data_IF_705246265128
#
_entry.id   IF_705246265128
#
_cell.length_a   1.000
_cell.length_b   1.000
_cell.length_c   1.000
_cell.angle_alpha   90.00
_cell.angle_beta   90.00
_cell.angle_gamma   90.00
#
_symmetry.space_group_name_H-M   'P 1'
#
loop_
_entity.id
_entity.type
_entity.pdbx_description
1 polymer ?
#
# COMPACT_ATOMS: atom_id res chain seq x y z
N UNK A 1 13.27 10.08 -19.04
CA UNK A 1 13.47 8.87 -18.04
C UNK A 1 13.90 9.24 -17.10
N UNK A 2 12.73 9.11 -16.07
CA UNK A 2 12.70 9.08 -14.11
C UNK A 2 13.52 8.22 -13.95
N UNK A 3 14.92 8.46 -13.12
CA UNK A 3 15.50 7.16 -12.60
C UNK A 3 14.79 7.54 -11.37
N UNK A 4 14.17 6.37 -10.72
CA UNK A 4 13.17 5.97 -9.37
C UNK A 4 14.72 5.14 -8.57
N UNK A 5 15.48 5.84 -8.13
CA UNK A 5 16.82 5.12 -7.30
C UNK A 5 16.22 4.16 -5.90
N UNK A 6 15.16 4.86 -5.46
CA UNK A 6 14.21 3.87 -4.63
C UNK A 6 13.88 2.29 -5.07
N UNK A 7 14.20 2.21 -6.69
CA UNK A 7 13.94 0.99 -7.20
C UNK A 7 14.86 0.46 -7.93
N UNK A 8 16.45 0.84 -7.66
CA UNK A 8 17.63 0.67 -8.24
C UNK A 8 17.83 -0.89 -7.81
N UNK A 9 17.47 -1.51 -7.08
CA UNK A 9 17.33 -3.13 -6.95
C UNK A 9 16.81 -4.02 -7.74
N UNK A 10 15.37 -3.31 -7.89
CA UNK A 10 14.05 -4.08 -9.24
C UNK A 10 15.27 -4.98 -10.39
N UNK A 11 16.53 -4.62 -10.46
CA UNK A 11 17.62 -4.80 -12.00
C UNK A 11 18.04 -6.36 -11.62
N UNK A 12 18.50 -6.20 -10.46
CA UNK A 12 18.90 -7.70 -9.52
C UNK A 12 18.27 -8.62 -8.55
N UNK A 13 17.21 -8.01 -8.90
CA UNK A 13 16.23 -8.94 -7.57
C UNK A 13 15.27 -10.18 -8.48
N UNK A 14 16.13 -11.27 -7.32
CA UNK A 14 14.92 -12.53 -8.12
C UNK A 14 13.45 -12.15 -7.38
N UNK A 15 12.48 -12.54 -8.54
CA UNK A 15 10.80 -12.72 -8.18
C UNK A 15 10.36 -12.62 -6.92
N UNK A 16 10.88 -13.51 -6.31
CA UNK A 16 10.26 -13.74 -4.71
C UNK A 16 10.81 -12.35 -3.79
N UNK A 17 11.92 -11.68 -4.04
CA UNK A 17 12.24 -10.50 -3.32
C UNK A 17 11.21 -9.20 -3.88
N UNK A 18 11.04 -9.21 -4.84
CA UNK A 18 10.19 -8.49 -5.61
C UNK A 18 8.69 -7.99 -5.14
N UNK A 19 7.91 -9.87 -5.14
CA UNK A 19 7.10 -9.87 -4.34
C UNK A 19 6.86 -9.45 -3.25
N UNK A 20 7.78 -9.91 -2.44
CA UNK A 20 8.09 -9.85 -1.10
C UNK A 20 8.22 -8.33 -0.22
N UNK A 21 9.04 -7.46 -1.25
CA UNK A 21 8.87 -6.28 -0.91
C UNK A 21 7.58 -5.49 -1.47
N UNK A 22 7.01 -5.98 -2.67
CA UNK A 22 5.81 -5.60 -3.40
C UNK A 22 4.69 -5.58 -1.96
N UNK A 23 4.21 -6.61 -1.59
CA UNK A 23 3.57 -6.92 -0.10
C UNK A 23 3.56 -6.56 0.58
N UNK A 24 4.70 -6.05 1.13
CA UNK A 24 5.61 -5.37 2.30
C UNK A 24 5.12 -3.77 2.24
N UNK A 25 5.12 -3.04 0.86
CA UNK A 25 4.84 -1.52 0.46
C UNK A 25 3.48 -1.84 1.41
N UNK A 26 2.61 -2.59 0.12
CA UNK A 26 1.16 -2.50 0.21
C UNK A 26 0.59 -2.87 1.64
N UNK A 27 1.00 -3.76 2.07
CA UNK A 27 0.78 -4.17 3.80
C UNK A 27 0.87 -2.41 5.11
N UNK A 28 2.20 -1.84 4.75
CA UNK A 28 2.25 -0.50 5.17
C UNK A 28 1.37 0.05 4.41
N UNK A 29 1.37 0.68 3.76
CA UNK A 29 0.33 1.62 3.38
C UNK A 29 -1.16 1.64 3.41
N UNK A 30 -1.75 0.23 3.51
CA UNK A 30 -3.18 0.00 3.73
C UNK A 30 -3.05 -0.12 5.43
N UNK A 31 -2.47 -0.31 6.51
CA UNK A 31 -1.95 -0.46 7.82
C UNK A 31 -2.39 1.00 8.28
N UNK A 32 -1.43 2.19 7.64
CA UNK A 32 -1.34 3.30 7.96
C UNK A 32 -2.97 4.27 7.11
N UNK A 33 -3.31 3.80 6.38
CA UNK A 33 -4.72 4.01 5.75
C UNK A 33 -5.78 3.63 7.00
N UNK A 34 -5.84 2.08 7.19
CA UNK A 34 -6.47 1.62 8.11
C UNK A 34 -6.73 2.16 9.26
N UNK A 35 -5.55 2.69 10.14
CA UNK A 35 -5.34 3.49 11.47
C UNK A 35 -5.69 5.01 11.50
N UNK A 36 -5.70 5.66 10.15
CA UNK A 36 -5.88 6.97 9.79
C UNK A 36 -7.60 6.93 9.73
N UNK A 37 -8.30 5.86 8.86
CA UNK A 37 -9.67 5.85 8.97
C UNK A 37 -10.30 5.02 10.70
N UNK A 38 -9.76 4.54 11.19
CA UNK A 38 -10.31 4.02 12.55
C UNK A 38 -10.29 4.86 13.57
N UNK A 39 -9.00 6.39 13.50
CA UNK A 39 -9.13 7.49 14.35
C UNK A 39 -9.64 8.35 13.77
N UNK A 40 -10.90 8.24 12.97
CA UNK A 40 -11.55 9.39 11.97
C UNK A 40 -10.52 10.78 11.53
N UNK A 41 -9.14 10.52 11.20
CA UNK A 41 -7.89 11.41 10.91
C UNK A 41 -7.92 10.83 9.55
N UNK A 42 -8.34 12.14 8.57
CA UNK A 42 -8.23 12.24 7.21
C UNK A 42 -6.53 12.84 7.11
N UNK A 43 -6.07 12.50 7.10
CA UNK A 43 -4.39 13.15 7.14
C UNK A 43 -3.55 12.58 5.87
N UNK A 44 -2.43 11.91 5.94
CA UNK A 44 -1.63 11.67 5.01
C UNK A 44 -1.90 10.40 3.86
N UNK A 45 -2.00 9.36 4.37
CA UNK A 45 -2.43 7.91 3.05
C UNK A 45 -4.12 8.85 2.93
N UNK A 46 -5.00 8.71 3.70
CA UNK A 46 -6.32 9.10 3.34
C UNK A 46 -6.76 10.28 2.33
N UNK A 47 -5.63 11.57 2.57
CA UNK A 47 -5.57 12.57 1.36
C UNK A 47 -4.82 11.79 0.16
N UNK A 48 -3.50 11.19 0.44
CA UNK A 48 -3.09 10.97 -1.07
C UNK A 48 -3.67 9.62 -1.72
N UNK A 49 -4.76 8.94 -1.05
CA UNK A 49 -5.75 8.05 -1.81
C UNK A 49 -6.66 8.84 -2.40
N UNK A 50 -7.48 10.15 -1.82
CA UNK A 50 -8.29 11.00 -2.63
C UNK A 50 -7.87 11.28 -3.70
N UNK A 51 -6.56 12.15 -3.93
CA UNK A 51 -5.60 12.48 -4.58
C UNK A 51 -5.58 11.50 -6.08
N UNK A 52 -5.24 10.15 -5.52
CA UNK A 52 -5.02 9.30 -6.80
C UNK A 52 -6.50 8.67 -7.33
N UNK A 53 -7.73 9.25 -6.84
CA UNK A 53 -8.67 9.12 -6.95
C UNK A 53 -9.66 7.62 -6.33
N UNK A 54 -8.95 7.45 -5.49
CA UNK A 54 -9.10 6.07 -4.36
C UNK A 54 -10.38 6.67 -3.57
N UNK A 55 -11.45 5.73 -3.89
CA UNK A 55 -12.52 6.58 -2.35
C UNK A 55 -12.40 5.65 -1.49
N UNK A 56 -13.20 5.61 0.04
CA UNK A 56 -13.64 5.24 0.82
C UNK A 56 -13.66 3.66 1.02
N UNK A 57 -14.77 3.40 -0.15
CA UNK A 57 -15.23 1.75 -0.41
C UNK A 57 -14.07 1.55 -1.24
N UNK A 58 -13.00 1.84 -1.92
CA UNK A 58 -11.83 1.44 -2.58
C UNK A 58 -10.59 0.84 -1.69
N UNK A 59 -10.44 1.75 -0.99
CA UNK A 59 -9.39 1.54 -0.27
C UNK A 59 -10.24 0.36 1.26
N UNK A 60 -11.31 0.38 1.66
CA UNK A 60 -12.19 -0.71 2.15
C UNK A 60 -12.05 -2.35 1.42
N UNK A 61 -12.56 -2.12 0.27
CA UNK A 61 -12.17 -2.97 -0.84
C UNK A 61 -10.54 -3.57 -1.02
N UNK A 62 -9.63 -2.75 -0.62
CA UNK A 62 -8.26 -2.59 -0.94
C UNK A 62 -8.13 -4.11 -0.15
N UNK A 63 -8.03 -3.46 1.11
CA UNK A 63 -7.52 -4.25 2.90
C UNK A 63 -8.62 -5.35 2.81
N UNK A 64 -9.39 -5.55 2.49
CA UNK A 64 -10.09 -6.94 2.43
C UNK A 64 -9.45 -7.74 1.44
N UNK A 65 -9.23 -7.14 0.07
CA UNK A 65 -8.36 -8.16 -0.76
C UNK A 65 -7.11 -8.40 -0.48
N UNK A 66 -6.09 -7.61 0.39
CA UNK A 66 -4.96 -7.67 1.09
C UNK A 66 -4.97 -8.87 1.81
N UNK A 67 -6.15 -8.90 2.74
CA UNK A 67 -6.23 -9.98 3.85
C UNK A 67 -6.84 -11.72 3.37
N UNK A 68 -7.13 -11.26 2.34
CA UNK A 68 -8.02 -12.59 1.22
C UNK A 68 -6.16 -13.43 0.88
N UNK A 69 -5.46 -12.24 0.40
CA UNK A 69 -3.73 -12.96 -0.45
C UNK A 69 -2.44 -13.09 1.01
N UNK A 70 -3.50 -13.44 2.40
CA UNK A 70 -2.70 -13.26 3.71
C UNK A 70 -1.75 -12.24 3.83
N UNK A 71 -1.98 -10.81 3.45
CA UNK A 71 -1.02 -10.00 3.62
C UNK A 71 -1.42 -9.22 5.25
N UNK A 72 -0.94 -9.08 6.05
CA UNK A 72 -1.59 -8.53 7.03
C UNK A 72 -1.34 -7.05 7.25
N UNK A 73 -2.45 -6.76 7.59
CA UNK A 73 -3.34 -5.00 8.12
C UNK A 73 -3.44 -4.94 9.15
N UNK A 74 -3.16 -6.15 9.96
CA UNK A 74 -3.68 -5.46 11.88
C UNK A 74 -2.78 -4.41 11.99
#
# INVERSE_FOLDING_TARGET
>A
MVRLPEFAWLKTAEIAKIKHEIRHKIARTLQQYYLENTRMVQSDWSARFIQAGITEDDGKSAISCARRLGIEIS
#
